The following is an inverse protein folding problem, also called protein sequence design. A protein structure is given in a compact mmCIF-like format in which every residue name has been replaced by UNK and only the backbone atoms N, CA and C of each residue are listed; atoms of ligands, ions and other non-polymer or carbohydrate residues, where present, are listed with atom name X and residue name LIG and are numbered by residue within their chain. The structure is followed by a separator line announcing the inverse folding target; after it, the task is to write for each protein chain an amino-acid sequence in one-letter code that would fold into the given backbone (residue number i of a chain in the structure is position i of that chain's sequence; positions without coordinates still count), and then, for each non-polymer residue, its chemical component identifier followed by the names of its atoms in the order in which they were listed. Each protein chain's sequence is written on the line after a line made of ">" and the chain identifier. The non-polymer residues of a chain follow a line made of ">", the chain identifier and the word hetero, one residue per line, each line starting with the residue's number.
data_IF_947079313078
#
_entry.id   IF_947079313078
#
_cell.length_a   1.000
_cell.length_b   1.000
_cell.length_c   1.000
_cell.angle_alpha   90.00
_cell.angle_beta   90.00
_cell.angle_gamma   90.00
#
_symmetry.space_group_name_H-M   'P 1'
#
loop_
_entity.id
_entity.type
_entity.pdbx_description
1 polymer ?
#
# COMPACT_ATOMS: atom_id res chain seq x y z
N UNK A 1 -32.61 -8.84 28.40
CA UNK A 1 -32.49 -10.00 27.77
C UNK A 1 -33.59 -10.24 26.79
N UNK A 2 -33.01 -10.49 25.60
CA UNK A 2 -34.10 -11.08 24.42
C UNK A 2 -34.07 -12.37 23.49
N UNK A 3 -34.75 -12.95 23.45
CA UNK A 3 -34.79 -13.84 22.29
C UNK A 3 -34.61 -14.04 21.17
N UNK A 4 -33.49 -14.52 20.74
CA UNK A 4 -33.10 -14.63 19.11
C UNK A 4 -32.91 -15.81 18.51
N UNK A 5 -34.07 -15.98 17.25
CA UNK A 5 -34.18 -17.06 16.17
C UNK A 5 -32.79 -17.17 15.72
N UNK A 6 -32.28 -17.99 15.50
CA UNK A 6 -31.23 -18.83 14.92
C UNK A 6 -30.42 -19.67 14.91
N UNK A 7 -29.64 -20.00 14.61
CA UNK A 7 -29.14 -21.63 14.21
C UNK A 7 -27.71 -21.56 15.14
N UNK A 8 -27.64 -22.13 16.39
CA UNK A 8 -26.14 -22.46 17.12
C UNK A 8 -26.10 -24.01 16.87
N UNK A 9 -24.85 -24.18 16.57
CA UNK A 9 -24.82 -26.19 16.74
C UNK A 9 -25.63 -26.54 15.49
N UNK A 10 -26.09 -26.35 14.56
CA UNK A 10 -27.00 -26.75 13.28
C UNK A 10 -28.05 -26.83 14.10
N UNK A 11 -28.91 -26.15 15.33
CA UNK A 11 -29.90 -26.25 15.47
C UNK A 11 -30.83 -24.94 15.48
N UNK A 12 -31.64 -25.02 15.16
CA UNK A 12 -32.22 -23.52 14.62
C UNK A 12 -33.47 -23.56 15.77
N UNK A 13 -33.77 -22.41 17.09
CA UNK A 13 -34.17 -22.51 17.82
C UNK A 13 -34.41 -20.95 18.43
N UNK A 14 -35.14 -20.64 19.63
CA UNK A 14 -34.93 -19.13 20.19
C UNK A 14 -34.05 -19.41 20.91
N UNK A 15 -33.02 -18.69 21.10
CA UNK A 15 -32.02 -18.46 21.80
C UNK A 15 -32.13 -17.65 22.87
N UNK A 16 -31.99 -17.41 23.81
CA UNK A 16 -31.18 -16.40 24.45
C UNK A 16 -29.88 -15.86 24.38
N UNK A 17 -30.36 -14.33 24.05
CA UNK A 17 -29.21 -13.37 23.55
C UNK A 17 -29.54 -12.28 24.13
N UNK A 18 -28.21 -11.77 24.71
CA UNK A 18 -28.22 -10.47 25.23
C UNK A 18 -27.99 -9.36 23.89
N UNK A 19 -28.12 -8.14 24.37
CA UNK A 19 -28.64 -6.92 24.06
C UNK A 19 -28.87 -6.10 25.06
N UNK A 20 -28.13 -5.03 24.24
CA UNK A 20 -28.04 -3.59 24.67
C UNK A 20 -28.95 -2.57 25.12
N UNK A 21 -28.37 -1.51 25.64
CA UNK A 21 -29.83 -0.75 26.38
C UNK A 21 -30.96 0.14 24.04
N UNK A 22 -29.88 -0.31 23.50
CA UNK A 22 -30.26 0.49 22.09
C UNK A 22 -31.12 -1.07 21.59
N UNK A 23 -31.10 -1.77 21.90
CA UNK A 23 -31.82 -3.44 21.34
C UNK A 23 -30.77 -3.88 20.06
N UNK A 24 -29.26 -3.87 20.22
CA UNK A 24 -28.33 -4.42 19.50
C UNK A 24 -28.19 -5.79 20.46
N UNK A 25 -27.87 -6.68 19.59
CA UNK A 25 -27.85 -8.02 19.65
C UNK A 25 -25.84 -7.79 20.34
N UNK A 26 -25.76 -8.14 21.52
CA UNK A 26 -24.23 -8.14 22.12
C UNK A 26 -23.17 -9.74 21.32
N UNK A 27 -22.33 -9.19 20.52
CA UNK A 27 -21.67 -10.30 20.01
C UNK A 27 -21.39 -11.14 21.36
N UNK A 28 -20.93 -12.29 21.03
CA UNK A 28 -19.64 -12.77 22.35
C UNK A 28 -18.41 -12.35 22.11
N UNK A 29 -18.22 -12.48 23.52
CA UNK A 29 -16.29 -12.39 23.14
C UNK A 29 -15.60 -12.81 22.20
N UNK A 30 -15.70 -14.05 22.03
CA UNK A 30 -15.35 -15.15 20.88
C UNK A 30 -15.50 -14.62 19.43
N UNK A 31 -16.94 -14.23 19.42
CA UNK A 31 -17.00 -13.73 17.61
C UNK A 31 -16.38 -11.70 17.79
N UNK A 32 -16.70 -11.29 18.82
CA UNK A 32 -15.73 -10.02 18.63
C UNK A 32 -14.32 -9.76 18.69
N UNK A 33 -13.56 -11.14 19.38
CA UNK A 33 -12.10 -11.34 19.30
C UNK A 33 -12.46 -11.72 17.62
N UNK A 34 -12.66 -12.95 17.00
CA UNK A 34 -13.03 -13.36 16.01
C UNK A 34 -13.37 -11.87 14.68
N UNK A 35 -14.12 -10.91 14.57
CA UNK A 35 -14.17 -9.73 14.20
C UNK A 35 -12.92 -9.10 14.09
N UNK A 36 -11.85 -8.85 15.52
CA UNK A 36 -11.25 -8.23 15.54
C UNK A 36 -9.94 -8.52 14.96
N UNK A 37 -9.39 -9.78 14.88
CA UNK A 37 -8.45 -10.48 14.68
C UNK A 37 -8.92 -10.39 12.60
N UNK A 38 -9.79 -10.52 12.33
CA UNK A 38 -9.94 -10.06 10.91
C UNK A 38 -10.10 -9.09 10.57
N UNK A 39 -10.40 -8.36 10.58
CA UNK A 39 -10.46 -6.55 10.63
C UNK A 39 -8.92 -6.30 11.05
N UNK A 40 -7.51 -6.81 11.40
CA UNK A 40 -6.65 -6.52 12.23
C UNK A 40 -5.54 -7.31 10.83
N UNK A 41 -5.96 -8.35 10.25
CA UNK A 41 -5.51 -9.03 8.84
C UNK A 41 -5.74 -8.66 7.72
N UNK A 42 -7.12 -7.56 7.47
CA UNK A 42 -7.52 -6.55 6.58
C UNK A 42 -6.66 -5.61 6.72
N UNK A 43 -6.43 -4.87 7.86
CA UNK A 43 -5.56 -3.29 7.61
C UNK A 43 -4.24 -3.86 7.39
N UNK A 44 -3.37 -5.09 7.96
CA UNK A 44 -2.20 -5.60 7.31
C UNK A 44 -2.07 -5.94 6.28
N UNK A 45 -2.94 -6.32 5.90
CA UNK A 45 -2.79 -6.72 4.05
C UNK A 45 -3.29 -5.42 3.48
N UNK A 46 -3.89 -4.52 3.56
CA UNK A 46 -3.88 -3.17 2.91
C UNK A 46 -2.75 -2.44 3.22
N UNK A 47 -2.20 -2.42 4.27
CA UNK A 47 -0.34 -2.19 4.61
C UNK A 47 0.42 -1.91 4.28
N UNK A 48 0.51 -3.02 3.95
CA UNK A 48 1.72 -4.03 3.24
C UNK A 48 1.59 -3.91 1.57
N UNK A 49 0.11 -3.79 1.01
CA UNK A 49 -0.24 -3.23 -0.52
C UNK A 49 -0.04 -2.10 -0.98
N UNK A 50 0.17 -1.30 0.14
CA UNK A 50 0.62 0.99 0.25
C UNK A 50 2.12 0.66 0.25
N UNK A 51 2.41 -0.56 1.06
CA UNK A 51 4.24 -0.34 1.21
C UNK A 51 4.64 -1.10 -0.11
N UNK A 52 4.19 -1.95 -0.74
CA UNK A 52 4.86 -2.31 -1.80
C UNK A 52 4.66 -1.41 -3.31
N UNK A 53 3.65 -0.64 -2.91
CA UNK A 53 2.89 0.40 -4.23
C UNK A 53 4.29 1.34 -3.57
N UNK A 54 4.36 1.85 -2.57
CA UNK A 54 5.43 2.57 -2.23
C UNK A 54 6.94 2.47 -2.60
N UNK A 55 7.23 1.48 -2.78
CA UNK A 55 8.71 1.12 -3.03
C UNK A 55 8.60 1.01 -4.27
N UNK A 56 7.65 0.37 -5.04
CA UNK A 56 7.73 0.15 -6.75
C UNK A 56 7.61 2.13 -6.94
N UNK A 57 6.90 2.87 -6.47
CA UNK A 57 6.68 3.98 -6.92
C UNK A 57 8.41 5.24 -6.34
N UNK A 58 9.08 4.68 -5.30
CA UNK A 58 10.16 4.75 -5.20
C UNK A 58 11.74 4.56 -6.01
N UNK A 59 11.08 3.30 -6.42
CA UNK A 59 11.95 2.69 -7.23
C UNK A 59 11.70 3.17 -8.79
N UNK A 60 10.90 3.83 -9.38
CA UNK A 60 10.29 4.48 -10.15
C UNK A 60 11.10 5.48 -10.27
N UNK A 61 11.05 6.34 -9.35
CA UNK A 61 11.07 8.08 -9.08
C UNK A 61 13.26 7.97 -9.34
N UNK A 62 13.56 6.46 -8.53
CA UNK A 62 15.10 6.35 -8.51
C UNK A 62 15.72 6.03 -9.98
N UNK A 63 14.70 5.38 -10.52
CA UNK A 63 15.14 4.75 -12.41
C UNK A 63 14.99 5.92 -12.97
N UNK A 64 14.18 7.15 -12.64
CA UNK A 64 13.93 8.37 -13.36
C UNK A 64 15.21 9.60 -13.48
N UNK A 65 15.65 9.33 -11.89
CA UNK A 65 16.84 10.43 -11.25
C UNK A 65 18.16 9.68 -11.86
N UNK A 66 18.15 8.37 -12.12
CA UNK A 66 19.41 8.03 -12.69
C UNK A 66 19.65 8.42 -14.49
N UNK A 67 18.54 8.03 -15.03
CA UNK A 67 18.10 8.35 -16.55
C UNK A 67 18.46 9.93 -16.79
N UNK A 68 17.90 10.75 -15.51
CA UNK A 68 18.13 12.37 -16.01
C UNK A 68 19.71 12.85 -15.91
N UNK A 69 20.26 12.17 -14.76
CA UNK A 69 21.44 11.88 -14.46
C UNK A 69 22.62 11.84 -15.54
N UNK A 70 22.39 10.38 -15.99
CA UNK A 70 23.02 9.69 -17.41
C UNK A 70 22.70 10.72 -18.75
N UNK A 71 21.33 11.45 -18.81
CA UNK A 71 21.17 12.17 -20.18
C UNK A 71 22.37 13.55 -20.01
N UNK A 72 22.30 14.17 -18.87
CA UNK A 72 22.86 15.18 -18.79
C UNK A 72 24.53 14.87 -18.80
N UNK A 73 24.96 14.03 -17.86
CA UNK A 73 26.41 13.50 -18.20
C UNK A 73 26.83 13.49 -19.86
N UNK A 74 25.78 12.93 -20.38
CA UNK A 74 25.99 12.02 -21.83
C UNK A 74 26.19 13.82 -22.66
N UNK A 75 25.12 14.56 -22.48
CA UNK A 75 25.48 16.08 -22.92
C UNK A 75 26.35 16.74 -22.76
N UNK A 76 27.30 16.71 -21.32
CA UNK A 76 28.25 17.38 -21.33
C UNK A 76 29.27 16.66 -21.62
N UNK A 77 29.35 15.23 -21.99
CA UNK A 77 30.25 14.61 -22.84
C UNK A 77 30.21 15.15 -24.38
N UNK A 78 29.13 15.14 -24.72
CA UNK A 78 29.05 15.67 -25.95
C UNK A 78 29.89 16.87 -26.63
N UNK A 79 29.05 17.76 -25.69
CA UNK A 79 29.58 19.00 -25.63
C UNK A 79 31.24 19.28 -25.50
N UNK A 80 31.73 18.95 -24.61
CA UNK A 80 33.16 18.72 -24.35
C UNK A 80 33.59 18.28 -25.83
N UNK A 81 33.38 16.86 -26.59
CA UNK A 81 33.88 16.64 -27.85
C UNK A 81 33.53 17.51 -28.54
N UNK A 82 33.07 18.39 -29.09
CA UNK A 82 32.27 19.66 -29.46
C UNK A 82 33.54 20.38 -29.32
N UNK A 83 33.36 20.65 -28.53
CA UNK A 83 34.50 21.65 -28.12
C UNK A 83 36.01 21.51 -28.15
N UNK A 84 36.57 20.05 -28.31
CA UNK A 84 37.50 19.81 -28.80
C UNK A 84 38.05 19.35 -30.02
N UNK A 85 37.32 19.17 -30.10
CA UNK A 85 36.80 18.80 -31.93
C UNK A 85 37.22 20.13 -32.95
N UNK A 86 36.15 21.29 -32.28
CA UNK A 86 36.33 22.51 -33.08
C UNK A 86 38.11 23.04 -32.83
N UNK A 87 38.08 23.15 -31.51
CA UNK A 87 39.67 23.57 -31.15
C UNK A 87 40.96 22.31 -31.86
N UNK A 88 40.64 21.10 -32.08
CA UNK A 88 41.43 20.91 -32.84
C UNK A 88 41.34 21.15 -34.44
N UNK A 89 40.68 22.26 -35.00
CA UNK A 89 39.80 22.61 -36.15
C UNK A 89 40.35 24.03 -36.32
N UNK A 90 41.49 24.43 -34.93
CA UNK A 90 42.16 25.62 -34.78
C UNK A 90 40.47 26.88 -34.71
N UNK A 91 39.70 26.51 -34.84
CA UNK A 91 38.42 27.47 -34.32
C UNK A 91 38.21 28.18 -33.29
N UNK A 92 39.22 29.13 -31.94
CA UNK A 92 39.14 29.31 -30.93
C UNK A 92 37.52 30.29 -31.11
N UNK A 93 36.70 30.48 -30.37
CA UNK A 93 35.68 31.09 -29.52
C UNK A 93 36.12 32.43 -28.56
#
# INVERSE_FOLDING_TARGET
>A
MGTWQGTIDRETAIWARFYDPEGNLIPLPEEAAQEQAAAAQEQAAAAQEQAAAAQEQAAAAQEELNATQQALEAERQRSQRLAARLREMGIEL
#
